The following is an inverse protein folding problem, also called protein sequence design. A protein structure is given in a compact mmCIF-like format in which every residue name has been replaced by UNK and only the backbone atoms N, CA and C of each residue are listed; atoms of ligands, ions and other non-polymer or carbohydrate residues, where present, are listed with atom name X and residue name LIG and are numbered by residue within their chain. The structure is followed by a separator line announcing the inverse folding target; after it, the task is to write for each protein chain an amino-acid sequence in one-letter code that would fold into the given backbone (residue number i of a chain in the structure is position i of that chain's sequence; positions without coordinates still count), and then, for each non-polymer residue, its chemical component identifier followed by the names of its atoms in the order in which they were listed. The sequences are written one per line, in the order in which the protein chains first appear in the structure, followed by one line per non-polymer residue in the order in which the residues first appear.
data_IF_206575143340
#
_entry.id   IF_206575143340
#
_cell.length_a   1.000
_cell.length_b   1.000
_cell.length_c   1.000
_cell.angle_alpha   90.00
_cell.angle_beta   90.00
_cell.angle_gamma   90.00
#
_symmetry.space_group_name_H-M   'P 1'
#
loop_
_entity.id
_entity.type
_entity.pdbx_description
1 polymer ?
#
# COMPACT_ATOMS: atom_id res chain seq x y z
N UNK A 1 24.87 29.00 42.30
CA UNK A 1 24.37 27.61 42.35
C UNK A 1 22.98 27.10 41.86
N UNK A 2 22.69 27.26 40.75
CA UNK A 2 20.77 27.21 40.35
C UNK A 2 20.97 26.31 39.32
N UNK A 3 20.45 24.89 40.36
CA UNK A 3 20.29 23.91 39.67
C UNK A 3 18.87 23.96 38.73
N UNK A 4 19.03 23.51 37.51
CA UNK A 4 18.24 23.64 36.08
C UNK A 4 17.19 22.59 36.49
N UNK A 5 15.95 22.96 37.37
CA UNK A 5 14.87 21.38 37.34
C UNK A 5 14.65 21.35 35.28
N UNK A 6 15.30 20.18 34.91
CA UNK A 6 14.89 19.43 33.80
C UNK A 6 13.46 18.88 33.92
N UNK A 7 12.58 19.79 33.18
CA UNK A 7 10.82 19.36 32.93
C UNK A 7 11.27 17.81 32.74
N UNK A 8 10.52 16.90 33.58
CA UNK A 8 10.39 14.80 33.67
C UNK A 8 9.20 15.57 32.48
N UNK A 9 9.74 14.86 31.36
CA UNK A 9 8.97 14.16 30.10
C UNK A 9 7.84 13.01 31.20
N UNK A 10 7.09 13.11 30.90
CA UNK A 10 5.96 12.17 31.53
C UNK A 10 5.92 11.10 30.04
N UNK A 11 7.25 10.13 30.73
CA UNK A 11 6.65 8.93 29.99
C UNK A 11 5.35 7.82 30.75
N UNK A 12 4.34 8.76 30.21
CA UNK A 12 2.77 7.94 30.16
C UNK A 12 3.49 6.79 29.64
N UNK A 13 2.53 5.56 30.84
CA UNK A 13 3.13 4.26 31.02
C UNK A 13 3.30 3.55 29.06
N UNK A 14 4.26 3.10 28.94
CA UNK A 14 4.61 2.47 27.42
C UNK A 14 3.20 1.92 26.69
N UNK A 15 2.70 2.74 26.38
CA UNK A 15 1.10 2.66 26.03
C UNK A 15 0.89 1.66 25.25
N UNK A 16 -0.12 1.22 25.26
CA UNK A 16 -0.28 -0.54 24.58
C UNK A 16 -0.70 -0.13 22.89
N UNK A 17 0.13 -0.32 22.02
CA UNK A 17 0.29 0.41 20.95
C UNK A 17 -0.55 -0.71 20.53
N UNK A 18 -1.84 -0.34 20.20
CA UNK A 18 -2.54 -1.36 19.11
C UNK A 18 -2.81 -1.17 17.79
N UNK A 19 -1.79 -2.54 16.99
CA UNK A 19 -1.85 -2.24 15.56
C UNK A 19 -3.58 -2.10 15.07
N UNK A 20 -3.69 -1.29 13.74
CA UNK A 20 -5.20 -1.43 13.35
C UNK A 20 -5.91 -3.03 13.03
N UNK A 21 -6.91 -2.26 13.33
CA UNK A 21 -7.66 -4.61 12.46
C UNK A 21 -7.06 -4.56 11.44
N UNK A 22 -6.49 -5.95 11.39
CA UNK A 22 -6.20 -6.72 10.39
C UNK A 22 -5.27 -6.52 10.10
N UNK A 23 -4.37 -5.55 10.46
CA UNK A 23 -3.04 -5.62 10.09
C UNK A 23 -1.89 -6.67 9.38
N UNK A 24 -0.90 -6.26 8.83
CA UNK A 24 -0.04 -7.49 8.40
C UNK A 24 0.56 -6.53 7.32
N UNK A 25 2.02 -7.46 7.21
CA UNK A 25 3.38 -7.09 6.38
C UNK A 25 3.12 -7.56 5.14
N UNK A 26 2.69 -7.41 3.93
CA UNK A 26 2.59 -7.63 2.58
C UNK A 26 3.97 -7.65 2.13
N UNK A 27 4.67 -6.65 2.11
CA UNK A 27 6.04 -7.23 1.37
C UNK A 27 7.14 -5.90 2.29
N UNK A 28 8.43 -5.93 2.38
CA UNK A 28 8.77 -5.15 2.77
C UNK A 28 8.87 -3.57 2.23
N UNK A 29 8.07 -2.73 3.36
CA UNK A 29 8.08 -1.43 2.87
C UNK A 29 6.21 -1.82 2.75
N UNK A 30 5.43 -2.47 2.50
CA UNK A 30 4.13 -2.31 1.92
C UNK A 30 3.27 -3.03 3.13
N UNK A 31 2.47 -2.39 3.99
CA UNK A 31 1.59 -2.85 4.32
C UNK A 31 0.12 -2.90 4.38
N UNK A 32 -0.47 -3.48 4.86
CA UNK A 32 -1.88 -3.78 4.88
C UNK A 32 -2.95 -3.96 6.25
N UNK A 33 -4.02 -3.36 6.06
CA UNK A 33 -4.63 -3.16 7.46
C UNK A 33 -6.33 -2.42 6.96
N UNK A 34 -7.24 -2.74 8.12
CA UNK A 34 -8.58 -2.38 7.81
C UNK A 34 -8.59 -0.80 8.29
N UNK A 35 -9.75 0.06 8.09
CA UNK A 35 -9.57 1.49 8.71
C UNK A 35 -8.57 1.23 10.18
N UNK A 36 -7.83 2.77 9.90
CA UNK A 36 -7.25 3.11 10.76
C UNK A 36 -8.09 3.95 12.20
N UNK A 37 -8.03 3.58 13.33
CA UNK A 37 -8.62 4.22 14.12
C UNK A 37 -7.41 5.39 15.21
N UNK A 38 -8.34 6.34 15.93
CA UNK A 38 -7.43 7.40 16.18
C UNK A 38 -6.42 5.75 17.45
N UNK A 39 -6.85 5.18 17.92
CA UNK A 39 -5.99 4.55 19.02
C UNK A 39 -4.90 3.76 18.77
N UNK A 40 -4.74 3.91 17.12
CA UNK A 40 -3.66 3.08 16.16
C UNK A 40 -3.02 3.92 15.93
N UNK A 41 -2.93 5.31 16.16
CA UNK A 41 -2.70 6.75 15.15
C UNK A 41 -0.59 6.38 16.31
N UNK A 42 -0.22 5.81 17.21
CA UNK A 42 0.74 5.64 18.09
C UNK A 42 1.09 4.58 17.00
N UNK A 43 0.96 3.52 16.67
CA UNK A 43 1.61 2.40 16.09
C UNK A 43 1.96 2.62 14.77
N UNK A 44 1.07 3.56 14.01
CA UNK A 44 1.40 3.91 12.19
C UNK A 44 2.20 5.13 12.45
N UNK A 45 3.06 5.83 13.62
CA UNK A 45 3.69 6.97 13.91
C UNK A 45 4.83 6.06 13.82
N UNK A 46 4.99 5.01 14.61
CA UNK A 46 6.33 3.84 15.02
C UNK A 46 6.78 3.71 13.69
N UNK A 47 5.86 2.67 12.55
CA UNK A 47 6.03 2.62 11.38
C UNK A 47 6.55 3.28 10.21
N UNK A 48 7.15 5.24 10.67
CA UNK A 48 7.13 6.17 9.82
C UNK A 48 6.71 5.87 8.01
N UNK A 49 5.12 5.71 8.04
CA UNK A 49 4.80 6.03 6.60
C UNK A 49 5.02 7.15 5.82
N UNK A 50 5.18 6.74 4.78
CA UNK A 50 5.27 8.12 3.44
C UNK A 50 4.40 8.21 2.54
N UNK A 51 3.27 7.19 2.84
CA UNK A 51 2.06 7.49 1.92
C UNK A 51 0.88 6.06 2.60
N UNK A 52 -0.01 6.50 2.30
CA UNK A 52 -1.43 6.05 2.51
C UNK A 52 -2.18 5.41 1.30
N UNK A 53 -2.71 4.79 0.82
CA UNK A 53 -3.26 4.30 -0.12
C UNK A 53 -4.70 3.63 0.04
N UNK A 54 -5.69 4.16 0.17
CA UNK A 54 -7.01 4.84 0.71
C UNK A 54 -8.15 3.47 -0.53
N UNK A 55 -8.47 2.79 -0.43
CA UNK A 55 -9.42 2.19 -1.36
C UNK A 55 -10.82 2.14 -1.27
N UNK A 56 -11.11 3.01 -0.69
CA UNK A 56 -13.28 3.34 -0.39
C UNK A 56 -13.45 4.74 -1.15
N UNK A 57 -14.80 4.53 -1.82
CA UNK A 57 -14.99 6.07 -2.12
C UNK A 57 -15.65 7.13 -1.31
N UNK A 58 -16.09 6.41 -0.08
CA UNK A 58 -16.35 7.60 0.97
C UNK A 58 -14.97 8.89 1.27
N UNK A 59 -15.42 9.87 1.51
CA UNK A 59 -14.69 11.15 2.20
C UNK A 59 -13.87 10.41 2.80
N UNK A 60 -12.84 10.82 3.25
CA UNK A 60 -11.58 10.29 4.34
C UNK A 60 -11.73 10.93 5.81
N UNK A 61 -12.23 10.73 6.73
CA UNK A 61 -12.68 11.31 7.82
C UNK A 61 -11.25 12.05 8.28
N UNK A 62 -11.71 13.39 8.73
CA UNK A 62 -11.13 14.49 9.21
C UNK A 62 -9.83 14.40 10.22
N UNK A 63 -10.41 13.51 11.27
CA UNK A 63 -9.13 13.08 11.97
C UNK A 63 -8.18 12.21 11.47
N UNK A 64 -8.76 11.33 10.61
CA UNK A 64 -7.45 10.61 10.53
C UNK A 64 -6.83 11.61 8.84
N UNK A 65 -7.30 12.97 8.53
CA UNK A 65 -7.20 13.53 7.85
C UNK A 65 -5.47 14.48 8.18
N UNK A 66 -6.08 15.18 9.07
CA UNK A 66 -5.49 15.53 10.65
C UNK A 66 -4.22 14.93 10.74
N UNK A 67 -4.15 13.69 11.26
CA UNK A 67 -3.15 13.29 11.28
C UNK A 67 -2.30 12.55 10.36
N UNK A 68 -2.57 12.24 9.25
CA UNK A 68 -2.03 12.56 7.94
C UNK A 68 -1.27 13.40 7.73
N UNK A 69 -1.90 14.64 7.54
CA UNK A 69 -0.85 16.00 7.94
C UNK A 69 -0.05 16.43 8.48
N UNK A 70 -0.18 15.93 9.93
CA UNK A 70 0.59 16.41 11.06
C UNK A 70 2.00 15.57 10.80
N UNK A 71 1.81 14.09 10.20
CA UNK A 71 2.86 13.27 10.08
C UNK A 71 3.66 13.50 8.72
N UNK A 72 2.64 14.21 7.64
CA UNK A 72 3.43 14.59 6.04
C UNK A 72 2.98 13.19 5.53
N UNK A 73 2.26 12.41 5.94
CA UNK A 73 1.80 11.27 5.06
C UNK A 73 1.00 11.76 3.91
N UNK A 74 1.65 11.36 2.29
CA UNK A 74 0.52 11.55 1.24
C UNK A 74 -0.81 10.22 1.15
N UNK A 75 -1.31 11.03 0.70
CA UNK A 75 -3.30 10.15 0.62
C UNK A 75 -3.53 9.84 -0.44
N UNK A 76 -3.65 9.18 -1.01
CA UNK A 76 -3.28 8.20 -2.56
C UNK A 76 -5.24 7.68 -2.15
N UNK A 77 -5.97 8.42 -3.15
CA UNK A 77 -7.24 7.97 -2.91
C UNK A 77 -7.68 7.02 -4.08
N UNK A 78 -8.71 5.98 -3.85
CA UNK A 78 -8.91 4.94 -5.22
C UNK A 78 -10.37 4.70 -4.78
N UNK A 79 -11.42 5.30 -5.02
CA UNK A 79 -12.74 4.76 -4.92
C UNK A 79 -13.35 3.52 -5.40
N UNK A 80 -13.02 2.38 -5.02
CA UNK A 80 -13.90 1.20 -5.50
C UNK A 80 -15.27 1.14 -4.08
N UNK A 81 -16.15 0.75 -4.99
CA UNK A 81 -17.63 0.35 -4.46
C UNK A 81 -17.80 -0.67 -3.90
N UNK A 82 -18.22 -0.69 -2.21
CA UNK A 82 -17.89 -2.01 -1.67
C UNK A 82 -19.91 -2.21 -1.81
N UNK A 83 -19.85 -2.30 -2.80
CA UNK A 83 -21.24 -3.40 -3.13
C UNK A 83 -20.95 -4.91 -2.55
N UNK A 84 -22.34 -5.39 -2.30
CA UNK A 84 -22.52 -6.95 -1.96
C UNK A 84 -22.78 -7.80 -3.53
N UNK A 85 -23.19 -6.56 -4.31
CA UNK A 85 -23.58 -6.95 -5.45
C UNK A 85 -22.96 -7.78 -6.18
N UNK A 86 -22.96 -9.10 -7.20
CA UNK A 86 -22.54 -9.47 -7.74
C UNK A 86 -21.81 -9.24 -9.67
N UNK A 87 -22.36 -8.16 -9.61
CA UNK A 87 -22.86 -7.61 -10.58
C UNK A 87 -21.32 -6.25 -10.54
N UNK A 88 -21.31 -5.71 -9.44
CA UNK A 88 -20.86 -4.72 -9.38
C UNK A 88 -19.08 -5.13 -9.34
N UNK A 89 -18.43 -5.34 -10.65
CA UNK A 89 -17.31 -5.68 -10.82
C UNK A 89 -16.22 -4.34 -10.28
N UNK A 90 -15.16 -4.95 -9.59
CA UNK A 90 -13.74 -4.25 -8.84
C UNK A 90 -13.21 -3.39 -10.36
N UNK A 91 -13.07 -1.39 -10.49
CA UNK A 91 -12.54 -1.05 -11.31
C UNK A 91 -11.30 -1.39 -11.97
N UNK A 92 -10.65 -1.66 -12.70
CA UNK A 92 -9.56 -2.20 -13.40
C UNK A 92 -8.58 -0.87 -13.21
N UNK A 93 -9.00 -0.27 -13.32
CA UNK A 93 -8.46 1.85 -13.46
C UNK A 93 -7.56 2.05 -11.94
N UNK A 94 -9.17 1.77 -11.21
CA UNK A 94 -8.53 1.67 -10.03
C UNK A 94 -7.22 1.10 -9.03
N UNK A 95 -7.80 -0.21 -9.56
CA UNK A 95 -6.13 -1.22 -9.17
C UNK A 95 -5.59 -0.83 -9.83
N UNK A 96 -5.17 -0.52 -11.16
CA UNK A 96 -3.64 -0.27 -11.89
C UNK A 96 -3.74 1.03 -11.28
N UNK A 97 -3.84 1.72 -10.90
CA UNK A 97 -3.91 2.76 -9.88
C UNK A 97 -3.01 2.75 -8.84
N UNK A 98 -3.50 2.11 -8.05
CA UNK A 98 -2.95 1.80 -6.81
C UNK A 98 -1.77 1.16 -6.63
N UNK A 99 -1.51 -0.25 -8.00
CA UNK A 99 -0.12 -0.95 -8.49
C UNK A 99 0.59 0.40 -8.71
N UNK A 100 0.60 1.19 -9.66
CA UNK A 100 1.13 2.54 -10.17
C UNK A 100 1.90 3.12 -8.79
N UNK A 101 1.30 3.29 -7.58
CA UNK A 101 1.66 3.63 -6.22
C UNK A 101 2.28 3.02 -5.31
N UNK A 102 2.14 1.73 -5.81
CA UNK A 102 2.58 0.81 -4.92
C UNK A 102 4.17 0.13 -5.28
N UNK A 103 4.45 0.25 -6.49
CA UNK A 103 5.42 0.24 -7.43
C UNK A 103 6.70 1.37 -7.37
N UNK A 104 6.20 2.20 -7.12
CA UNK A 104 6.78 3.72 -6.66
C UNK A 104 7.64 3.91 -5.75
N UNK A 105 8.94 3.20 -5.72
CA UNK A 105 10.01 3.05 -4.00
C UNK A 105 9.59 4.24 -3.57
N UNK A 106 9.73 5.78 -4.33
CA UNK A 106 9.57 6.94 -3.51
C UNK A 106 8.18 7.05 -2.17
N UNK A 107 7.05 6.38 -2.45
CA UNK A 107 6.16 6.33 -1.80
C UNK A 107 5.58 5.58 -0.63
N UNK A 108 6.83 4.36 -0.47
CA UNK A 108 7.00 3.58 0.98
C UNK A 108 8.01 4.36 1.69
N UNK A 109 7.82 3.66 3.20
CA UNK A 109 6.56 2.87 3.80
C UNK A 109 5.37 3.03 3.16
N UNK A 110 4.08 2.24 2.59
CA UNK A 110 3.02 2.32 2.46
C UNK A 110 2.14 1.28 2.93
N UNK A 111 0.86 1.98 3.22
CA UNK A 111 0.16 1.49 4.28
C UNK A 111 -1.24 1.85 3.25
N UNK A 112 -2.16 0.17 2.86
CA UNK A 112 -2.80 -0.17 2.16
C UNK A 112 -4.02 -0.21 2.91
N UNK A 113 -4.91 0.47 2.61
CA UNK A 113 -6.74 -0.05 3.46
C UNK A 113 -7.79 0.35 2.83
N UNK A 114 -8.90 -0.62 3.25
CA UNK A 114 -10.09 -0.03 3.62
C UNK A 114 -10.64 0.08 4.69
N UNK A 115 -12.21 -0.35 4.53
CA UNK A 115 -12.72 -0.49 5.60
C UNK A 115 -12.26 -1.48 6.86
N UNK A 116 -12.39 -2.31 6.00
CA UNK A 116 -12.34 -3.82 7.25
C UNK A 116 -10.56 -4.26 6.39
N UNK A 117 -10.14 -4.25 4.99
CA UNK A 117 -8.84 -4.79 4.64
C UNK A 117 -8.92 -6.24 4.52
N UNK A 118 -10.53 -6.50 3.65
CA UNK A 118 -10.45 -8.02 3.27
C UNK A 118 -10.57 -7.69 1.98
N UNK A 119 -11.77 -7.20 1.46
CA UNK A 119 -12.19 -7.67 -0.06
C UNK A 119 -11.04 -6.78 -0.65
N UNK A 120 -11.33 -5.13 -1.15
CA UNK A 120 -10.78 -4.32 -1.88
C UNK A 120 -9.05 -4.54 -1.60
N UNK A 121 -8.97 -4.12 -0.26
CA UNK A 121 -7.41 -4.73 -0.22
C UNK A 121 -6.85 -6.20 -0.42
N UNK A 122 -7.84 -6.70 -0.21
CA UNK A 122 -7.38 -8.45 -1.13
C UNK A 122 -6.94 -8.57 -2.30
N UNK A 123 -7.79 -7.91 -3.08
CA UNK A 123 -7.72 -7.64 -4.76
C UNK A 123 -6.36 -7.04 -5.30
N UNK A 124 -6.49 -6.29 -4.33
CA UNK A 124 -5.34 -5.26 -4.77
C UNK A 124 -3.50 -5.59 -4.57
N UNK A 125 -3.72 -6.71 -3.04
CA UNK A 125 -2.41 -7.20 -2.96
C UNK A 125 -2.41 -8.42 -3.59
N UNK A 126 -3.53 -9.33 -3.93
CA UNK A 126 -3.78 -10.36 -5.10
C UNK A 126 -3.32 -10.31 -6.02
N UNK A 127 -3.56 -9.17 -6.51
CA UNK A 127 -2.14 -8.54 -7.78
C UNK A 127 -1.23 -8.17 -8.15
N UNK A 128 -0.97 -7.58 -6.80
CA UNK A 128 0.16 -6.93 -6.59
C UNK A 128 1.51 -8.31 -6.26
N UNK A 129 0.36 -9.70 -5.71
CA UNK A 129 1.18 -10.90 -5.80
C UNK A 129 1.35 -11.43 -6.97
N UNK A 130 0.74 -11.27 -8.00
CA UNK A 130 0.39 -11.77 -8.72
C UNK A 130 1.97 -11.10 -10.06
N UNK A 131 2.00 -9.96 -9.85
CA UNK A 131 3.60 -9.32 -10.38
C UNK A 131 4.44 -10.17 -9.67
N UNK A 132 4.51 -9.95 -8.37
CA UNK A 132 5.62 -11.12 -7.80
C UNK A 132 5.67 -11.91 -8.61
N UNK A 133 5.34 -12.74 -9.15
CA UNK A 133 4.68 -14.11 -10.01
C UNK A 133 4.82 -15.09 -8.99
N UNK A 134 4.05 -14.83 -8.26
CA UNK A 134 3.51 -16.18 -7.20
C UNK A 134 2.26 -17.16 -8.03
N UNK A 135 2.25 -18.26 -7.23
CA UNK A 135 1.08 -19.37 -7.94
C UNK A 135 -0.17 -18.72 -7.57
N UNK A 136 -1.23 -18.96 -8.17
CA UNK A 136 -2.53 -18.27 -7.83
C UNK A 136 -2.95 -18.93 -6.61
N UNK A 137 -3.12 -20.01 -6.28
CA UNK A 137 -3.02 -21.07 -5.10
C UNK A 137 -2.75 -20.22 -3.96
N UNK A 138 -1.54 -19.99 -3.67
CA UNK A 138 -0.54 -19.44 -2.61
C UNK A 138 -1.61 -17.57 -2.45
N UNK A 139 -1.73 -17.08 -3.60
CA UNK A 139 -2.31 -15.98 -3.52
C UNK A 139 -3.60 -16.02 -3.42
N UNK A 140 -4.26 -16.78 -3.30
CA UNK A 140 -5.91 -16.82 -2.68
C UNK A 140 -5.64 -18.01 -1.12
N UNK A 141 -5.01 -18.28 -0.81
CA UNK A 141 -4.43 -18.81 0.47
C UNK A 141 -4.22 -17.34 1.13
N UNK A 142 -3.38 -16.62 0.67
CA UNK A 142 -3.20 -15.53 1.53
C UNK A 142 -4.70 -14.81 1.23
N UNK A 143 -5.58 -13.93 0.07
CA UNK A 143 -6.79 -13.72 0.83
C UNK A 143 -7.84 -14.46 1.75
N UNK A 144 -7.67 -15.37 1.27
CA UNK A 144 -8.85 -16.21 2.35
C UNK A 144 -8.36 -16.09 3.47
N UNK A 145 -6.93 -15.91 4.15
CA UNK A 145 -6.31 -15.70 5.58
C UNK A 145 -7.09 -14.16 6.00
N UNK A 146 -7.17 -13.57 5.17
CA UNK A 146 -7.53 -11.88 5.66
C UNK A 146 -8.62 -11.94 5.23
N UNK A 147 -9.16 -12.41 4.19
CA UNK A 147 -10.63 -12.52 4.59
C UNK A 147 -11.68 -12.81 5.80
N UNK A 148 -10.67 -13.87 5.98
CA UNK A 148 -11.56 -14.76 7.00
C UNK A 148 -12.84 -15.82 6.97
N UNK A 149 -14.05 -16.05 7.76
CA UNK A 149 -15.09 -16.36 7.23
C UNK A 149 -16.30 -15.25 6.21
N UNK A 150 -15.52 -14.40 5.51
CA UNK A 150 -16.16 -13.27 4.64
C UNK A 150 -15.55 -12.93 3.17
N UNK A 151 -14.72 -14.62 2.81
CA UNK A 151 -14.39 -14.59 1.31
C UNK A 151 -15.32 -14.80 0.47
N UNK A 152 -14.98 -13.85 -0.78
CA UNK A 152 -15.99 -13.72 -1.86
C UNK A 152 -15.56 -14.18 -3.22
N UNK A 153 -16.06 -14.91 -3.66
CA UNK A 153 -15.58 -16.09 -5.07
C UNK A 153 -15.62 -14.82 -6.15
N UNK A 154 -16.12 -13.45 -5.90
CA UNK A 154 -16.33 -12.67 -6.88
C UNK A 154 -14.66 -12.08 -7.03
N UNK A 155 -14.48 -11.72 -5.80
CA UNK A 155 -13.06 -11.58 -5.54
C UNK A 155 -11.67 -12.39 -6.27
N UNK A 156 -11.55 -13.32 -5.77
CA UNK A 156 -10.92 -14.50 -5.91
C UNK A 156 -11.07 -14.52 -7.79
N UNK A 157 -11.79 -14.68 -8.28
CA UNK A 157 -12.03 -14.52 -10.17
C UNK A 157 -11.97 -13.32 -10.56
N UNK A 158 -11.97 -12.22 -9.92
CA UNK A 158 -11.33 -11.07 -10.32
C UNK A 158 -9.77 -11.30 -10.54
N UNK A 159 -9.26 -11.72 -8.79
CA UNK A 159 -7.39 -11.57 -9.35
C UNK A 159 -6.91 -12.77 -10.11
N UNK A 160 -7.80 -13.74 -10.72
CA UNK A 160 -7.69 -14.63 -11.64
C UNK A 160 -7.75 -14.35 -13.15
N UNK A 161 -8.60 -13.50 -13.08
CA UNK A 161 -8.79 -12.62 -14.65
C UNK A 161 -8.16 -11.18 -15.02
N UNK A 162 -7.79 -10.86 -13.41
CA UNK A 162 -6.51 -9.62 -13.93
C UNK A 162 -5.68 -9.46 -14.96
N UNK A 163 -4.98 -8.91 -15.57
CA UNK A 163 -3.78 -8.90 -16.59
C UNK A 163 -3.00 -8.15 -16.17
N UNK A 164 -1.46 -8.68 -15.46
CA UNK A 164 -0.11 -8.30 -15.13
C UNK A 164 0.52 -7.69 -16.10
N UNK A 165 0.27 -8.44 -17.53
CA UNK A 165 1.25 -8.41 -18.71
C UNK A 165 1.28 -6.73 -18.92
N UNK A 166 0.28 -5.74 -19.31
CA UNK A 166 0.22 -4.15 -19.33
C UNK A 166 1.51 -3.82 -18.82
N UNK A 167 1.15 -3.89 -17.05
CA UNK A 167 1.99 -3.39 -15.92
C UNK A 167 4.00 -3.98 -16.45
N UNK A 168 3.85 -5.36 -16.26
CA UNK A 168 5.11 -5.78 -16.63
C UNK A 168 5.70 -4.83 -18.19
N UNK A 169 5.00 -4.79 -18.68
CA UNK A 169 5.65 -4.63 -20.26
C UNK A 169 5.91 -3.21 -20.04
N UNK A 170 5.37 -2.18 -19.43
CA UNK A 170 5.77 -0.87 -18.76
C UNK A 170 6.69 -0.91 -18.05
N UNK A 171 7.18 -1.80 -17.56
CA UNK A 171 8.28 -1.39 -16.53
C UNK A 171 9.42 -2.55 -17.55
N UNK A 172 9.18 -2.59 -18.20
CA UNK A 172 10.51 -3.52 -18.83
C UNK A 172 10.84 -2.94 -19.98
N UNK A 173 10.14 -1.50 -20.59
CA UNK A 173 10.21 -1.05 -21.55
C UNK A 173 10.82 0.53 -20.37
N UNK A 174 10.71 0.93 -19.59
CA UNK A 174 11.48 1.68 -18.58
C UNK A 174 13.03 1.01 -18.49
N UNK A 175 13.44 -0.26 -17.98
CA UNK A 175 14.35 -0.66 -17.91
C UNK A 175 15.16 -0.67 -19.06
N UNK A 176 14.76 -1.12 -20.54
CA UNK A 176 14.78 -1.34 -21.14
C UNK A 176 15.60 0.20 -21.98
N UNK A 177 14.85 1.32 -21.87
CA UNK A 177 15.41 2.48 -22.13
C UNK A 177 16.16 3.14 -21.22
N UNK A 178 15.86 2.72 -20.19
CA UNK A 178 17.15 3.23 -19.34
C UNK A 178 18.67 2.51 -19.40
N UNK A 179 18.66 1.12 -20.02
CA UNK A 179 19.72 0.39 -20.15
C UNK A 179 20.38 1.03 -21.42
N UNK A 180 19.21 1.22 -22.65
CA UNK A 180 20.06 2.32 -23.97
C UNK A 180 20.37 3.40 -23.37
N UNK A 181 19.85 4.50 -23.06
CA UNK A 181 20.26 5.52 -22.50
C UNK A 181 21.61 5.31 -21.90
N UNK A 182 21.89 4.69 -20.90
CA UNK A 182 23.15 4.23 -19.96
C UNK A 182 24.48 3.71 -21.10
N UNK A 183 24.17 2.83 -22.02
CA UNK A 183 24.88 2.40 -22.94
C UNK A 183 25.05 3.85 -24.00
N UNK A 184 24.40 4.77 -24.32
CA UNK A 184 24.99 5.66 -25.18
C UNK A 184 25.43 7.23 -24.30
N UNK A 185 25.66 6.86 -22.79
CA UNK A 185 25.95 7.77 -22.24
C UNK A 185 27.86 7.62 -21.80
N UNK A 186 28.02 6.42 -22.38
CA UNK A 186 29.40 5.48 -21.92
C UNK A 186 30.45 5.56 -23.05
N UNK A 187 30.21 6.97 -24.02
CA UNK A 187 31.54 7.52 -25.15
C UNK A 187 31.62 8.65 -24.84
N UNK A 188 32.49 8.49 -23.69
CA UNK A 188 33.45 9.66 -23.36
C UNK A 188 34.58 9.01 -24.38
N UNK A 189 34.93 10.07 -25.42
CA UNK A 189 35.97 10.13 -26.68
C UNK A 189 37.10 10.64 -25.34
N UNK A 190 38.01 9.94 -25.79
CA UNK A 190 39.22 10.63 -25.13
C UNK A 190 40.16 10.63 -26.69
N UNK A 191 40.08 11.96 -26.43
CA UNK A 191 40.70 13.25 -27.23
C UNK A 191 42.15 12.98 -27.35
N UNK A 192 43.03 11.55 -28.34
CA UNK A 192 44.21 11.73 -27.96
C UNK A 192 44.76 13.03 -28.93
N UNK A 193 45.94 13.22 -28.16
CA UNK A 193 46.78 14.46 -28.26
C UNK A 193 48.10 14.02 -28.65
#
# INVERSE_FOLDING_TARGET
MILEQVGEEEEGPAGLVAPPANFGMVDAGVYRSGFPDAASFGFLRGLGLRSVVYLCPEPYPEANAAFLEAEGIRLFQFGIEGNKDPYVSIPVDAIVGALRVLLDVRNHPVLIHCKRGKHRTGCLVGCFRKLQNWCLSSIFEEYHRYAAGKSRLSDLRFIESFDVTCMRDCMLRLIYRYHDCLQKSKRLQYDVR
#
